data_IF_045776364553
#
_entry.id   IF_045776364553
#
_cell.length_a   1.000
_cell.length_b   1.000
_cell.length_c   1.000
_cell.angle_alpha   90.00
_cell.angle_beta   90.00
_cell.angle_gamma   90.00
#
_symmetry.space_group_name_H-M   'P 1'
#
loop_
_entity.id
_entity.type
_entity.pdbx_description
1 polymer ?
#
# COMPACT_ATOMS: atom_id res chain seq x y z
N UNK A 1 -32.32 61.51 -68.19
CA UNK A 1 -32.29 62.10 -66.81
C UNK A 1 -32.25 62.27 -65.21
N UNK A 2 -31.26 61.72 -64.85
CA UNK A 2 -31.43 61.44 -63.20
C UNK A 2 -31.72 60.02 -62.75
N UNK A 3 -30.89 58.95 -62.30
CA UNK A 3 -30.13 59.01 -61.76
C UNK A 3 -30.75 57.63 -60.24
N UNK A 4 -29.98 56.69 -60.51
CA UNK A 4 -29.99 55.32 -60.19
C UNK A 4 -29.93 55.74 -58.25
N UNK A 5 -31.04 55.26 -57.45
CA UNK A 5 -30.84 55.18 -55.68
C UNK A 5 -30.63 53.70 -55.72
N UNK A 6 -29.33 53.20 -55.31
CA UNK A 6 -28.90 52.13 -55.11
C UNK A 6 -29.74 51.80 -53.63
N UNK A 7 -30.63 50.99 -52.93
CA UNK A 7 -31.32 50.01 -52.23
C UNK A 7 -30.58 48.70 -51.88
N UNK A 8 -29.69 48.86 -51.06
CA UNK A 8 -28.41 47.52 -50.76
C UNK A 8 -29.74 46.70 -50.12
N UNK A 9 -30.02 44.92 -51.16
CA UNK A 9 -30.07 43.74 -50.83
C UNK A 9 -29.11 43.24 -50.01
N UNK A 10 -28.67 43.01 -49.13
CA UNK A 10 -27.73 41.65 -48.38
C UNK A 10 -28.29 41.01 -47.43
N UNK A 11 -28.78 39.63 -47.66
CA UNK A 11 -28.91 38.67 -47.21
C UNK A 11 -28.59 38.06 -45.77
N UNK A 12 -28.96 37.96 -44.86
CA UNK A 12 -28.95 37.66 -43.93
C UNK A 12 -28.50 36.25 -43.98
N UNK A 13 -27.08 36.27 -43.54
CA UNK A 13 -26.16 34.30 -43.42
C UNK A 13 -26.22 34.58 -42.31
N UNK A 14 -27.28 33.53 -41.39
CA UNK A 14 -26.93 33.54 -40.04
C UNK A 14 -25.55 31.66 -40.07
N UNK A 15 -24.60 32.57 -39.40
CA UNK A 15 -23.40 32.17 -39.11
C UNK A 15 -23.77 30.83 -37.97
N UNK A 16 -24.08 29.47 -38.25
CA UNK A 16 -24.07 28.62 -37.10
C UNK A 16 -22.66 28.36 -36.72
N UNK A 17 -22.21 29.21 -35.86
CA UNK A 17 -21.03 28.94 -34.75
C UNK A 17 -21.58 27.48 -34.11
N UNK A 18 -21.48 26.55 -34.55
CA UNK A 18 -21.55 25.01 -33.70
C UNK A 18 -19.85 25.75 -33.29
N UNK A 19 -20.41 25.57 -31.65
CA UNK A 19 -19.35 25.40 -30.63
C UNK A 19 -19.40 23.88 -30.67
N UNK A 20 -18.13 23.16 -31.10
CA UNK A 20 -18.00 22.33 -30.34
C UNK A 20 -16.97 22.29 -29.20
N UNK A 21 -17.70 22.01 -28.16
CA UNK A 21 -17.50 22.25 -26.78
C UNK A 21 -17.00 20.68 -26.77
N UNK A 22 -15.51 20.92 -27.31
CA UNK A 22 -14.74 19.77 -26.51
C UNK A 22 -14.87 19.31 -25.01
N UNK A 23 -15.56 18.67 -25.28
CA UNK A 23 -15.87 18.05 -23.72
C UNK A 23 -15.03 17.12 -23.52
N UNK A 24 -13.83 17.99 -23.25
CA UNK A 24 -12.42 16.97 -22.38
C UNK A 24 -13.63 16.13 -21.21
N UNK A 25 -13.85 15.27 -21.53
CA UNK A 25 -14.33 14.52 -20.44
C UNK A 25 -12.81 14.04 -20.14
N UNK A 26 -12.86 14.58 -18.92
CA UNK A 26 -11.93 13.95 -18.19
C UNK A 26 -12.59 12.40 -17.84
N UNK A 27 -11.19 11.83 -18.65
CA UNK A 27 -11.71 10.21 -18.43
C UNK A 27 -11.25 10.14 -16.94
N UNK A 28 -12.23 9.90 -16.19
CA UNK A 28 -11.85 9.57 -14.80
C UNK A 28 -11.57 8.12 -15.52
N UNK A 29 -10.33 8.28 -14.61
CA UNK A 29 -9.68 6.26 -14.66
C UNK A 29 -10.93 5.62 -13.84
N UNK A 30 -11.50 4.52 -14.46
CA UNK A 30 -12.40 4.19 -13.58
C UNK A 30 -12.36 3.35 -12.39
N UNK A 31 -12.90 4.17 -11.51
CA UNK A 31 -12.49 4.64 -10.49
C UNK A 31 -12.11 3.16 -9.50
N UNK A 32 -11.51 2.87 -8.84
CA UNK A 32 -11.58 1.60 -8.27
C UNK A 32 -12.87 1.40 -7.36
N UNK A 33 -13.66 0.95 -7.62
CA UNK A 33 -14.42 0.28 -6.92
C UNK A 33 -14.37 -0.79 -5.91
N UNK A 34 -13.92 -0.22 -5.02
CA UNK A 34 -13.95 -1.37 -3.96
C UNK A 34 -15.20 -1.82 -3.55
N UNK A 35 -15.29 -3.05 -3.78
CA UNK A 35 -16.71 -3.92 -2.90
C UNK A 35 -16.03 -4.81 -1.51
N UNK A 36 -17.13 -4.02 -0.64
CA UNK A 36 -16.81 -4.35 0.21
C UNK A 36 -17.44 -6.07 0.63
N UNK A 37 -18.28 -6.78 0.28
CA UNK A 37 -18.69 -7.36 0.39
C UNK A 37 -18.13 -8.87 0.30
N UNK A 38 -16.83 -8.33 -0.67
CA UNK A 38 -16.01 -9.19 -1.46
C UNK A 38 -14.53 -9.56 -0.11
N UNK A 39 -14.71 -8.86 1.09
CA UNK A 39 -13.87 -9.06 2.38
C UNK A 39 -14.15 -9.92 3.54
N UNK A 40 -13.62 -10.72 3.60
CA UNK A 40 -13.69 -11.68 4.40
C UNK A 40 -12.70 -11.54 6.13
N UNK A 41 -12.81 -11.66 7.25
CA UNK A 41 -12.26 -11.91 8.40
C UNK A 41 -11.27 -12.84 8.42
N UNK A 42 -10.09 -12.64 8.50
CA UNK A 42 -9.32 -13.19 8.66
C UNK A 42 -8.69 -13.95 9.99
N UNK A 43 -8.31 -12.86 10.64
CA UNK A 43 -8.47 -12.61 12.26
C UNK A 43 -8.95 -11.62 13.13
N UNK A 44 -9.21 -11.59 13.97
CA UNK A 44 -9.22 -10.43 14.99
C UNK A 44 -8.28 -10.11 15.58
N UNK A 45 -7.28 -11.03 15.60
CA UNK A 45 -5.62 -10.63 16.10
C UNK A 45 -5.27 -11.48 15.67
N UNK A 46 -3.78 -10.88 14.70
CA UNK A 46 -4.14 -9.57 14.51
C UNK A 46 -5.18 -9.40 13.78
N UNK A 47 -5.44 -7.95 13.37
CA UNK A 47 -6.30 -7.50 12.60
C UNK A 47 -6.51 -7.70 11.20
N UNK A 48 -6.31 -9.19 10.64
CA UNK A 48 -6.16 -9.43 8.85
C UNK A 48 -7.54 -9.65 8.01
N UNK A 49 -7.73 -8.93 7.08
CA UNK A 49 -8.87 -9.60 5.66
C UNK A 49 -8.12 -10.20 4.59
N UNK A 50 -8.86 -10.81 3.96
CA UNK A 50 -8.68 -11.06 2.72
C UNK A 50 -10.02 -10.14 1.90
N UNK A 51 -9.40 -9.74 0.83
CA UNK A 51 -10.54 -8.83 -0.38
C UNK A 51 -10.15 -10.08 -1.56
N UNK A 52 -11.33 -10.91 -1.92
CA UNK A 52 -11.25 -11.55 -3.24
C UNK A 52 -11.11 -10.73 -4.11
N UNK A 53 -10.28 -11.31 -5.19
CA UNK A 53 -10.15 -10.94 -6.51
C UNK A 53 -10.26 -9.24 -6.66
N UNK A 54 -9.40 -8.86 -5.80
CA UNK A 54 -8.74 -7.89 -5.66
C UNK A 54 -7.92 -6.94 -6.91
N UNK A 55 -7.17 -7.73 -7.56
CA UNK A 55 -6.41 -7.42 -8.60
C UNK A 55 -7.56 -8.24 -9.71
N UNK A 56 -7.81 -7.63 -10.86
CA UNK A 56 -7.49 -8.83 -12.20
C UNK A 56 -6.77 -9.42 -12.75
N UNK A 57 -7.05 -10.69 -13.35
CA UNK A 57 -5.64 -11.49 -13.79
C UNK A 57 -4.69 -10.50 -14.58
N UNK A 58 -5.15 -9.64 -15.10
CA UNK A 58 -4.07 -8.32 -16.23
C UNK A 58 -3.32 -7.86 -15.46
N UNK A 59 -4.24 -7.09 -13.99
CA UNK A 59 -3.44 -6.52 -13.36
C UNK A 59 -2.36 -7.43 -12.61
N UNK A 60 -2.12 -8.80 -12.46
CA UNK A 60 -1.35 -9.58 -11.82
C UNK A 60 -0.48 -9.89 -12.94
N UNK A 61 -0.88 -10.02 -13.76
CA UNK A 61 0.38 -10.75 -15.00
C UNK A 61 1.12 -9.59 -15.65
N UNK A 62 0.39 -8.20 -15.64
CA UNK A 62 1.27 -7.00 -15.88
C UNK A 62 2.55 -7.02 -14.51
N UNK A 63 1.78 -7.07 -13.02
CA UNK A 63 2.99 -6.76 -12.36
C UNK A 63 3.95 -8.14 -12.53
N UNK A 64 3.62 -8.82 -12.91
CA UNK A 64 4.62 -10.17 -13.02
C UNK A 64 5.57 -10.09 -14.40
N UNK A 65 5.36 -9.44 -15.30
CA UNK A 65 6.11 -8.90 -16.15
C UNK A 65 7.07 -7.91 -16.30
N UNK A 66 6.25 -6.57 -14.93
CA UNK A 66 7.24 -5.95 -14.93
C UNK A 66 8.40 -6.57 -13.96
N UNK A 67 8.13 -7.47 -13.47
CA UNK A 67 9.45 -7.83 -12.36
C UNK A 67 10.22 -8.89 -12.95
N UNK A 68 9.42 -9.38 -14.02
CA UNK A 68 10.89 -10.63 -14.72
C UNK A 68 11.94 -10.28 -15.21
N UNK A 69 11.82 -8.39 -15.39
CA UNK A 69 12.81 -7.87 -16.17
C UNK A 69 14.33 -7.44 -14.92
N UNK A 70 13.61 -7.51 -13.88
CA UNK A 70 14.77 -6.87 -13.16
C UNK A 70 14.86 -8.13 -11.89
N UNK A 71 14.35 -9.22 -11.30
CA UNK A 71 14.22 -10.10 -10.71
C UNK A 71 15.82 -10.58 -10.26
N UNK A 72 16.10 -10.00 -8.96
CA UNK A 72 17.43 -10.70 -8.00
C UNK A 72 16.78 -11.67 -6.91
N UNK A 73 17.80 -11.89 -6.38
CA UNK A 73 18.01 -12.49 -4.93
C UNK A 73 16.99 -11.73 -3.86
N UNK A 74 15.85 -11.54 -3.22
CA UNK A 74 15.61 -10.82 -2.29
C UNK A 74 16.21 -11.05 -1.11
N UNK A 75 16.25 -9.62 -0.44
CA UNK A 75 16.95 -9.16 0.52
C UNK A 75 16.26 -9.11 1.57
N UNK A 76 16.82 -9.05 3.29
CA UNK A 76 15.91 -8.36 4.23
C UNK A 76 16.81 -7.40 5.04
N UNK A 77 15.98 -6.57 5.61
CA UNK A 77 16.67 -5.67 6.39
C UNK A 77 16.86 -6.00 7.61
N UNK A 78 18.40 -5.56 8.12
CA UNK A 78 19.10 -6.13 9.37
C UNK A 78 18.38 -5.42 10.41
N UNK A 79 18.55 -6.16 11.47
CA UNK A 79 17.79 -5.69 12.70
C UNK A 79 18.36 -4.26 13.42
N UNK A 80 20.10 -4.44 13.25
CA UNK A 80 21.13 -3.80 13.72
C UNK A 80 21.09 -2.34 12.97
N UNK A 81 21.11 -2.60 11.85
CA UNK A 81 22.01 -1.45 11.06
C UNK A 81 21.03 -0.83 9.90
N UNK A 82 19.63 -1.66 9.90
CA UNK A 82 18.95 -1.38 8.99
C UNK A 82 19.39 -1.50 7.44
N UNK A 83 20.59 -2.46 7.15
CA UNK A 83 21.19 -2.67 5.90
C UNK A 83 20.21 -3.94 4.93
N UNK A 84 20.33 -3.82 4.20
CA UNK A 84 19.72 -4.72 2.92
C UNK A 84 20.36 -6.07 2.54
N UNK A 85 20.53 -7.09 3.40
CA UNK A 85 21.31 -8.50 3.34
C UNK A 85 20.73 -9.29 2.73
N UNK A 86 21.11 -10.71 1.79
CA UNK A 86 20.37 -11.45 1.25
C UNK A 86 20.86 -12.18 2.34
N UNK A 87 19.43 -13.39 2.81
CA UNK A 87 19.30 -14.12 4.15
C UNK A 87 18.90 -15.60 3.97
N UNK A 88 19.34 -16.78 4.54
CA UNK A 88 18.36 -17.89 4.26
C UNK A 88 17.12 -17.86 4.98
N UNK A 89 16.70 -17.02 5.67
CA UNK A 89 15.66 -16.64 6.31
C UNK A 89 14.50 -16.32 5.43
N UNK A 90 14.69 -15.56 4.12
CA UNK A 90 14.31 -15.47 3.07
C UNK A 90 14.60 -15.54 1.68
N UNK A 91 14.42 -16.82 1.02
CA UNK A 91 14.76 -17.28 -0.10
C UNK A 91 14.21 -17.55 -1.42
N UNK A 92 13.26 -16.12 -1.32
CA UNK A 92 12.72 -15.50 -2.85
C UNK A 92 13.61 -14.90 -3.47
N UNK A 93 13.02 -15.03 -4.54
CA UNK A 93 13.99 -13.77 -5.71
C UNK A 93 12.52 -12.81 -5.40
N UNK A 94 13.30 -11.62 -5.89
CA UNK A 94 11.74 -10.30 -6.29
C UNK A 94 12.99 -8.60 -7.02
N UNK A 95 12.11 -7.89 -6.71
CA UNK A 95 12.40 -6.61 -7.32
C UNK A 95 11.05 -5.67 -6.59
N UNK A 96 11.70 -4.54 -7.06
CA UNK A 96 10.85 -3.21 -6.91
C UNK A 96 10.31 -2.19 -7.70
N UNK A 97 9.09 -2.49 -7.90
CA UNK A 97 8.46 -1.47 -8.81
C UNK A 97 7.93 -0.08 -8.31
N UNK A 98 8.51 1.06 -8.80
CA UNK A 98 8.79 2.36 -8.15
C UNK A 98 7.08 2.54 -7.83
N UNK A 99 6.55 4.04 -7.12
CA UNK A 99 4.94 4.10 -7.36
C UNK A 99 4.56 4.84 -8.47
N UNK A 100 3.55 4.75 -8.80
CA UNK A 100 3.19 5.66 -10.00
C UNK A 100 3.97 4.90 -11.16
N UNK A 101 4.50 4.03 -11.49
CA UNK A 101 5.22 3.74 -12.39
C UNK A 101 4.91 3.65 -14.08
N UNK A 102 3.43 2.81 -14.34
CA UNK A 102 2.65 3.09 -14.97
C UNK A 102 1.50 3.65 -14.65
N UNK A 103 0.61 3.92 -15.29
CA UNK A 103 -1.11 4.03 -15.41
C UNK A 103 -1.71 2.85 -14.58
N UNK A 104 -1.29 1.57 -14.16
CA UNK A 104 -1.95 0.42 -14.16
C UNK A 104 -1.16 0.16 -12.50
N UNK A 105 -0.06 0.73 -12.44
CA UNK A 105 0.72 0.69 -10.68
C UNK A 105 -0.12 1.54 -10.12
N UNK A 106 -0.42 2.93 -10.80
CA UNK A 106 -1.06 3.98 -10.02
C UNK A 106 -2.85 3.32 -9.56
N UNK A 107 -3.09 3.12 -10.59
CA UNK A 107 -4.42 2.54 -10.22
C UNK A 107 -4.88 1.45 -9.53
N UNK A 108 -4.03 0.33 -8.90
CA UNK A 108 -3.28 -0.26 -7.98
C UNK A 108 -3.22 0.29 -6.48
N UNK A 109 -2.39 1.38 -7.23
CA UNK A 109 -2.16 2.53 -5.73
C UNK A 109 -3.47 3.19 -5.34
N UNK A 110 -4.35 3.38 -6.19
CA UNK A 110 -5.62 3.79 -5.97
C UNK A 110 -6.23 2.96 -5.31
N UNK A 111 -6.35 1.96 -6.06
CA UNK A 111 -7.43 0.52 -5.36
C UNK A 111 -6.66 0.76 -3.44
N UNK A 112 -5.85 0.35 -3.50
CA UNK A 112 -4.86 0.05 -2.19
C UNK A 112 -5.11 1.46 -1.06
N UNK A 113 -4.99 2.66 -1.49
CA UNK A 113 -5.84 3.49 -0.67
C UNK A 113 -7.15 3.56 -0.30
N UNK A 114 -7.89 3.15 -1.36
CA UNK A 114 -9.00 3.07 -1.24
C UNK A 114 -9.64 2.36 -0.02
N UNK A 115 -9.08 0.94 -0.51
CA UNK A 115 -9.51 -0.13 0.53
C UNK A 115 -8.79 0.28 1.91
N UNK A 116 -8.02 0.83 1.85
CA UNK A 116 -6.91 0.26 4.01
C UNK A 116 -7.27 1.73 4.14
N UNK A 117 -8.04 2.92 3.70
CA UNK A 117 -8.49 4.11 4.15
C UNK A 117 -6.92 4.89 4.17
N UNK A 118 -5.43 4.34 4.00
CA UNK A 118 -4.33 4.89 4.23
C UNK A 118 -4.16 5.93 3.04
N UNK A 119 -3.30 7.09 3.13
CA UNK A 119 -2.60 7.46 2.14
C UNK A 119 -1.98 6.72 0.82
N UNK A 120 -1.89 7.42 -0.24
CA UNK A 120 -0.59 6.62 -1.14
C UNK A 120 0.68 7.17 -0.74
N UNK A 121 0.93 8.32 -0.24
CA UNK A 121 2.13 9.04 0.37
C UNK A 121 2.93 8.14 1.42
N UNK A 122 1.86 7.20 2.22
CA UNK A 122 2.37 6.71 3.08
C UNK A 122 2.74 5.02 2.49
N UNK A 123 2.63 4.90 1.28
CA UNK A 123 2.97 3.33 0.82
C UNK A 123 4.98 3.47 0.57
N UNK A 124 5.53 2.54 0.70
CA UNK A 124 6.42 1.77 0.01
C UNK A 124 6.13 1.46 -1.43
N UNK A 125 7.64 1.52 -2.46
CA UNK A 125 7.70 0.57 -3.67
C UNK A 125 6.92 -0.33 -3.29
N UNK A 126 6.32 -0.87 -4.91
CA UNK A 126 5.91 -2.58 -4.89
C UNK A 126 6.84 -3.49 -4.23
N UNK A 127 7.01 -4.38 -3.81
CA UNK A 127 7.72 -5.40 -3.65
C UNK A 127 7.29 -6.88 -4.37
N UNK A 128 7.67 -7.16 -5.69
CA UNK A 128 7.07 -8.16 -6.23
C UNK A 128 8.19 -9.10 -6.09
N UNK A 129 7.86 -10.78 -5.95
CA UNK A 129 8.17 -11.62 -5.07
C UNK A 129 8.17 -13.01 -5.81
N UNK A 130 9.01 -13.80 -5.96
CA UNK A 130 8.79 -15.19 -6.73
C UNK A 130 9.24 -16.26 -5.66
N UNK A 131 8.70 -17.05 -5.29
CA UNK A 131 8.73 -18.44 -4.70
C UNK A 131 9.16 -20.15 -4.97
N UNK A 132 9.96 -20.30 -5.86
CA UNK A 132 9.78 -21.93 -6.44
C UNK A 132 9.39 -22.86 -5.04
N UNK A 133 9.91 -23.71 -5.75
CA UNK A 133 9.51 -25.19 -4.98
C UNK A 133 10.61 -25.44 -3.71
N UNK A 134 10.27 -25.39 -2.34
CA UNK A 134 11.08 -25.10 -1.28
C UNK A 134 11.43 -23.82 -0.62
N UNK A 135 11.09 -22.88 -1.85
CA UNK A 135 11.20 -21.34 -1.26
C UNK A 135 10.05 -21.58 -0.24
N UNK A 136 10.69 -20.14 1.13
CA UNK A 136 10.15 -19.80 1.85
C UNK A 136 9.91 -18.54 2.46
N UNK A 137 9.38 -17.61 3.52
CA UNK A 137 9.58 -16.91 4.25
C UNK A 137 9.71 -17.23 5.64
N UNK A 138 10.75 -17.11 6.95
CA UNK A 138 10.70 -17.55 8.09
C UNK A 138 9.66 -16.26 9.22
N UNK A 139 9.12 -16.89 9.53
CA UNK A 139 7.98 -15.70 10.38
C UNK A 139 8.62 -14.25 10.64
N UNK A 140 8.47 -13.32 10.57
CA UNK A 140 8.87 -12.21 10.55
C UNK A 140 7.63 -10.76 11.14
N UNK A 141 8.45 -10.15 11.50
CA UNK A 141 7.38 -8.29 12.05
C UNK A 141 7.93 -7.75 10.40
N UNK A 142 6.52 -6.97 10.13
CA UNK A 142 6.49 -5.64 8.79
C UNK A 142 7.27 -4.35 9.84
N UNK A 143 7.07 -4.33 10.83
CA UNK A 143 7.37 -3.35 11.52
C UNK A 143 9.09 -3.39 12.15
N UNK A 144 9.46 -1.96 12.10
CA UNK A 144 10.83 -1.82 12.37
C UNK A 144 11.53 -2.13 13.75
N UNK A 145 12.70 -2.69 14.41
CA UNK A 145 13.07 -2.56 15.53
C UNK A 145 14.64 -1.48 15.32
N UNK A 146 14.29 -1.00 13.92
CA UNK A 146 16.15 0.43 13.84
C UNK A 146 15.23 1.92 13.90
N UNK A 147 16.48 2.87 14.26
CA UNK A 147 15.80 3.62 14.09
C UNK A 147 15.84 4.36 12.71
N UNK A 148 16.42 3.85 11.72
CA UNK A 148 16.67 4.28 10.62
C UNK A 148 15.87 4.35 9.49
N UNK A 149 14.99 2.98 9.82
CA UNK A 149 13.84 2.78 8.90
C UNK A 149 12.47 3.43 9.67
N UNK A 150 12.84 3.44 11.01
CA UNK A 150 11.21 4.54 11.54
C UNK A 150 11.72 5.91 11.11
N UNK A 151 13.09 6.56 10.81
CA UNK A 151 12.96 7.68 10.67
C UNK A 151 12.30 8.44 9.15
N UNK A 152 11.93 7.32 8.51
CA UNK A 152 11.45 7.64 7.47
C UNK A 152 10.12 6.86 7.17
N UNK A 153 8.77 8.09 7.65
CA UNK A 153 7.50 7.25 7.58
C UNK A 153 7.43 6.99 9.17
N UNK A 154 7.88 6.60 10.20
CA UNK A 154 7.61 5.97 11.05
C UNK A 154 7.52 4.26 10.83
N UNK A 155 6.20 3.87 11.61
CA UNK A 155 6.66 2.12 11.28
C UNK A 155 5.61 1.97 10.21
N UNK A 156 5.60 0.98 9.64
CA UNK A 156 4.77 0.32 8.69
C UNK A 156 3.99 0.19 9.35
N UNK A 157 2.41 0.61 9.65
CA UNK A 157 1.00 0.62 10.54
C UNK A 157 0.51 -0.66 9.78
N UNK A 158 0.71 -0.85 8.37
CA UNK A 158 -0.35 -1.77 7.48
C UNK A 158 0.52 -2.38 6.47
N UNK A 159 0.54 -4.08 5.97
CA UNK A 159 0.78 -4.31 4.65
C UNK A 159 -0.34 -5.36 3.82
N UNK A 160 -0.39 -5.01 2.82
CA UNK A 160 -1.21 -5.62 2.22
C UNK A 160 0.06 -6.65 0.98
N UNK A 161 -0.45 -7.48 0.91
CA UNK A 161 -0.17 -8.64 0.76
C UNK A 161 -1.11 -9.44 -0.41
N UNK A 162 -0.54 -9.28 -1.90
CA UNK A 162 -1.51 -9.37 -3.26
C UNK A 162 -1.04 -10.58 -3.41
N UNK A 163 -1.74 -11.48 -4.18
CA UNK A 163 -1.43 -13.15 -4.23
C UNK A 163 -1.71 -12.77 -6.39
N UNK A 164 -0.39 -13.00 -6.72
CA UNK A 164 -0.43 -13.17 -8.58
C UNK A 164 -0.41 -14.16 -8.70
N UNK A 165 -0.16 -15.26 -8.35
CA UNK A 165 -0.43 -16.38 -8.77
C UNK A 165 -1.27 -17.54 -7.75
N UNK A 166 -1.55 -18.20 -8.63
CA UNK A 166 -2.34 -19.56 -7.53
C UNK A 166 -1.30 -20.70 -7.28
N UNK A 167 -1.48 -21.12 -6.38
CA UNK A 167 -0.06 -22.21 -5.49
C UNK A 167 -0.97 -23.77 -5.28
N UNK A 168 -0.57 -24.45 -6.21
CA UNK A 168 -1.40 -25.63 -5.93
C UNK A 168 -0.93 -26.31 -4.75
N UNK A 169 0.22 -26.11 -3.89
CA UNK A 169 0.44 -26.65 -2.76
C UNK A 169 1.26 -25.88 -2.14
N UNK A 170 0.93 -25.69 -0.70
CA UNK A 170 2.01 -24.83 0.26
C UNK A 170 1.60 -23.34 0.28
N UNK A 171 2.56 -22.72 -0.19
CA UNK A 171 2.78 -20.95 -0.47
C UNK A 171 1.91 -20.19 0.98
N UNK A 172 1.22 -20.78 1.29
CA UNK A 172 0.26 -20.26 2.39
C UNK A 172 1.08 -18.83 3.34
N UNK A 173 0.37 -17.82 3.56
CA UNK A 173 0.85 -17.06 4.45
C UNK A 173 0.63 -17.13 5.42
N UNK A 174 1.16 -17.88 7.01
CA UNK A 174 0.73 -18.11 8.31
C UNK A 174 0.99 -17.21 9.33
N UNK A 175 0.25 -16.79 10.00
CA UNK A 175 -0.03 -16.01 11.45
C UNK A 175 0.47 -17.22 12.49
N UNK A 176 1.41 -17.28 12.69
CA UNK A 176 1.52 -18.85 13.82
C UNK A 176 0.39 -18.25 15.23
N UNK A 177 0.94 -16.86 15.75
CA UNK A 177 0.36 -16.54 17.34
C UNK A 177 -0.91 -15.84 17.40
N UNK A 178 -1.65 -16.14 15.98
CA UNK A 178 -3.01 -15.30 15.33
C UNK A 178 -3.72 -16.34 16.53
N UNK A 179 -4.54 -15.20 16.99
CA UNK A 179 -5.72 -15.96 17.66
C UNK A 179 -6.93 -16.27 17.42
N UNK A 180 -7.07 -17.80 17.38
CA UNK A 180 -8.45 -18.48 16.70
C UNK A 180 -9.55 -18.10 17.58
N UNK A 181 -10.49 -17.28 16.94
CA UNK A 181 -12.27 -16.73 17.79
C UNK A 181 -12.75 -18.12 17.24
N UNK A 182 -13.64 -18.95 18.47
CA UNK A 182 -14.39 -19.91 17.60
C UNK A 182 -15.66 -19.63 17.03
N UNK A 183 -15.67 -18.20 16.78
CA UNK A 183 -16.64 -17.42 15.65
C UNK A 183 -15.83 -17.31 14.26
N UNK A 184 -14.65 -17.41 14.43
CA UNK A 184 -14.10 -17.59 13.12
C UNK A 184 -13.22 -18.71 12.56
N UNK A 185 -14.04 -20.10 13.01
CA UNK A 185 -13.70 -21.23 12.73
C UNK A 185 -13.93 -21.26 10.96
N UNK A 186 -12.76 -20.56 9.82
CA UNK A 186 -13.21 -20.62 9.02
C UNK A 186 -13.11 -22.12 8.30
N UNK A 187 -14.33 -22.09 7.34
CA UNK A 187 -14.87 -23.58 6.68
C UNK A 187 -13.55 -23.49 5.36
N UNK A 188 -12.03 -23.62 6.45
CA UNK A 188 -10.95 -24.36 5.28
C UNK A 188 -10.73 -25.44 5.89
N UNK A 189 -10.80 -26.11 4.75
CA UNK A 189 -10.48 -27.32 5.07
C UNK A 189 -9.22 -27.68 5.37
N UNK A 190 -9.09 -27.96 6.37
CA UNK A 190 -7.73 -28.07 7.34
C UNK A 190 -6.99 -29.25 6.49
N UNK A 191 -7.46 -30.35 5.46
CA UNK A 191 -6.46 -30.70 4.88
C UNK A 191 -5.69 -30.99 3.49
N UNK A 192 -6.38 -29.63 3.22
CA UNK A 192 -5.93 -28.50 2.05
C UNK A 192 -4.65 -27.67 2.38
N UNK A 193 -4.62 -27.68 3.97
CA UNK A 193 -2.85 -26.37 4.28
C UNK A 193 -1.73 -27.38 4.63
N UNK A 194 -0.89 -27.26 4.02
CA UNK A 194 0.54 -27.47 4.96
C UNK A 194 0.88 -27.41 5.88
N UNK A 195 1.62 -28.66 6.40
CA UNK A 195 2.21 -28.92 7.81
C UNK A 195 2.38 -27.47 8.61
N UNK A 196 3.36 -26.40 8.01
CA UNK A 196 3.58 -25.34 7.96
C UNK A 196 2.27 -24.35 7.99
N UNK A 197 1.22 -24.42 7.50
CA UNK A 197 0.05 -23.67 7.54
C UNK A 197 -0.33 -24.20 8.94
N UNK A 198 -0.62 -25.18 9.23
CA UNK A 198 -1.58 -25.89 10.20
C UNK A 198 -0.97 -25.21 11.42
N UNK A 199 0.00 -24.20 11.86
CA UNK A 199 1.11 -24.22 12.72
C UNK A 199 -0.33 -22.83 13.47
N UNK A 200 -0.53 -21.97 12.44
CA UNK A 200 -1.62 -20.75 12.92
C UNK A 200 -2.66 -20.79 12.08
N UNK A 201 -3.24 -19.52 12.61
CA UNK A 201 -4.39 -18.93 10.98
C UNK A 201 -3.87 -18.62 9.71
N UNK A 202 -3.68 -19.31 8.47
CA UNK A 202 -3.08 -19.06 7.51
C UNK A 202 -3.87 -18.89 5.91
N UNK A 203 -3.59 -17.97 5.53
CA UNK A 203 -4.19 -17.69 3.85
C UNK A 203 -3.70 -18.12 2.66
N UNK A 204 -4.72 -19.17 2.16
CA UNK A 204 -3.64 -19.75 0.45
C UNK A 204 -3.61 -18.61 -0.58
N UNK A 205 -2.36 -18.79 -0.90
CA UNK A 205 -2.52 -18.29 -2.46
C UNK A 205 -3.45 -18.11 -3.54
N UNK A 206 -4.24 -17.53 -3.98
CA UNK A 206 -5.04 -17.79 -4.59
C UNK A 206 -4.78 -16.02 -5.71
N UNK A 207 -4.54 -16.02 -6.81
CA UNK A 207 -4.69 -15.25 -8.10
C UNK A 207 -5.72 -13.99 -8.04
N UNK A 208 -5.10 -12.44 -7.73
CA UNK A 208 -6.14 -11.83 -7.66
C UNK A 208 -6.75 -11.01 -6.07
N UNK A 209 -6.49 -12.38 -5.17
CA UNK A 209 -6.42 -12.05 -4.20
C UNK A 209 -5.57 -11.51 -3.14
N UNK A 210 -6.09 -9.97 -2.46
CA UNK A 210 -5.43 -9.41 -1.42
C UNK A 210 -5.48 -9.38 0.25
N UNK A 211 -4.46 -9.75 0.94
CA UNK A 211 -4.34 -10.05 2.28
C UNK A 211 -3.88 -8.70 3.47
N UNK A 212 -4.76 -7.71 3.71
CA UNK A 212 -4.36 -6.84 4.42
C UNK A 212 -4.15 -7.25 5.78
N UNK A 213 -2.97 -6.92 6.55
CA UNK A 213 -3.08 -7.22 7.98
C UNK A 213 -2.17 -5.78 8.45
N UNK A 214 -2.83 -5.85 9.52
CA UNK A 214 -2.07 -4.55 10.54
C UNK A 214 -0.84 -4.96 11.47
N UNK A 215 0.28 -4.36 11.29
CA UNK A 215 1.29 -4.50 12.26
C UNK A 215 0.95 -4.04 13.42
N UNK A 216 1.01 -2.82 13.86
CA UNK A 216 0.17 -1.96 14.95
C UNK A 216 -1.25 -2.01 15.07
N UNK A 217 -0.98 -1.74 16.36
CA UNK A 217 -2.21 -1.24 17.15
C UNK A 217 -2.49 -0.50 16.72
N UNK A 218 -4.17 0.32 17.52
CA UNK A 218 -4.73 1.30 17.10
C UNK A 218 -4.04 2.31 17.55
N UNK A 219 -3.50 2.68 18.47
CA UNK A 219 -2.33 2.94 19.17
C UNK A 219 -1.21 3.78 18.73
N UNK A 220 -0.61 3.00 17.46
CA UNK A 220 0.49 2.73 16.53
C UNK A 220 1.18 2.30 17.56
N UNK A 221 1.37 1.12 18.55
CA UNK A 221 2.50 0.57 19.11
C UNK A 221 2.51 -0.77 18.79
N UNK A 222 3.09 -1.73 18.34
CA UNK A 222 3.80 -2.80 17.66
C UNK A 222 2.87 -4.14 17.79
N UNK A 223 2.26 -4.66 17.10
CA UNK A 223 1.00 -5.72 17.41
C UNK A 223 2.04 -7.11 17.70
N UNK A 224 2.06 -7.46 18.72
CA UNK A 224 3.07 -8.93 18.39
C UNK A 224 2.37 -10.11 17.58
N UNK A 225 1.75 -9.80 17.66
CA UNK A 225 0.42 -11.11 17.09
C UNK A 225 0.69 -10.92 15.54
N UNK A 226 1.46 -10.00 14.63
CA UNK A 226 1.35 -9.84 13.20
C UNK A 226 2.82 -10.29 13.27
N UNK A 227 2.99 -11.39 13.80
CA UNK A 227 4.06 -12.38 13.00
C UNK A 227 3.73 -13.24 11.94
N UNK A 228 4.10 -13.27 10.60
CA UNK A 228 3.50 -13.79 10.06
C UNK A 228 4.79 -14.31 8.66
N UNK A 229 4.78 -15.22 8.45
CA UNK A 229 5.34 -16.31 7.42
C UNK A 229 5.10 -16.96 5.84
N UNK A 230 5.89 -16.93 5.20
CA UNK A 230 5.79 -17.39 3.93
C UNK A 230 5.59 -18.94 3.98
N UNK A 231 4.93 -19.77 3.77
CA UNK A 231 5.08 -21.34 4.45
C UNK A 231 5.65 -21.95 2.84
N UNK A 232 6.86 -23.11 2.72
CA UNK A 232 7.43 -23.63 1.58
C UNK A 232 6.29 -23.98 0.66
N UNK A 233 6.59 -23.48 -0.60
CA UNK A 233 6.17 -24.06 -1.84
C UNK A 233 6.15 -25.26 -2.09
N UNK A 234 5.29 -26.15 -1.98
CA UNK A 234 5.53 -27.26 -2.44
C UNK A 234 5.16 -27.96 -3.57
N UNK A 235 4.21 -27.71 -4.54
CA UNK A 235 3.87 -27.46 -5.71
C UNK A 235 3.39 -26.37 -6.16
N UNK A 236 3.64 -25.72 -7.69
CA UNK A 236 3.56 -24.71 -8.25
C UNK A 236 4.34 -23.74 -7.70
N UNK A 237 4.06 -22.46 -8.44
CA UNK A 237 4.95 -21.41 -8.15
C UNK A 237 4.41 -20.02 -7.68
N UNK A 238 4.90 -19.20 -6.46
CA UNK A 238 4.20 -18.26 -5.94
C UNK A 238 4.67 -17.21 -6.51
N UNK A 239 3.95 -16.19 -6.95
CA UNK A 239 4.31 -14.93 -7.20
C UNK A 239 3.09 -13.50 -6.15
N UNK A 240 3.94 -12.76 -5.39
CA UNK A 240 3.59 -12.18 -4.79
C UNK A 240 3.91 -10.71 -4.70
N UNK A 241 2.90 -9.51 -4.57
CA UNK A 241 3.11 -7.90 -4.91
C UNK A 241 2.96 -7.54 -3.27
N UNK A 242 4.02 -7.08 -2.76
CA UNK A 242 3.63 -6.63 -0.91
C UNK A 242 3.70 -5.02 -1.31
N UNK A 243 2.51 -4.49 -0.67
CA UNK A 243 2.46 -2.91 -0.32
C UNK A 243 2.67 -2.90 1.29
N UNK A 244 4.10 -2.56 2.04
CA UNK A 244 4.34 -1.63 2.99
C UNK A 244 3.29 -0.01 3.07
N UNK A 245 2.77 -0.13 4.42
CA UNK A 245 2.43 1.36 4.50
C UNK A 245 2.81 1.54 5.84
N UNK A 246 3.05 2.68 5.77
CA UNK A 246 3.98 4.05 6.88
C UNK A 246 2.56 4.90 7.53
N UNK A 247 3.05 4.86 8.93
CA UNK A 247 2.37 5.71 9.65
C UNK A 247 2.08 7.37 8.97
N UNK A 248 3.26 7.80 8.81
CA UNK A 248 3.36 8.85 7.56
C UNK A 248 3.63 8.78 5.95
N UNK A 249 3.90 9.82 5.67
CA UNK A 249 4.11 9.96 4.20
C UNK A 249 5.66 9.16 4.17
N UNK A 250 5.84 8.48 3.52
CA UNK A 250 7.87 7.50 3.18
C UNK A 250 7.90 8.53 2.58
N UNK A 251 7.46 9.19 1.16
CA UNK A 251 8.08 9.95 0.63
C UNK A 251 8.90 11.73 1.08
N UNK A 252 8.08 11.84 2.55
CA UNK A 252 9.04 12.83 3.20
C UNK A 252 10.42 12.63 3.83
N UNK A 253 11.35 13.05 2.60
CA UNK A 253 12.73 13.37 3.51
C UNK A 253 12.59 14.21 4.44
N UNK A 254 12.25 14.20 5.76
CA UNK A 254 12.51 15.33 6.67
C UNK A 254 13.97 15.86 6.40
N UNK A 255 13.89 17.14 5.89
CA UNK A 255 15.36 17.93 5.37
C UNK A 255 15.78 18.74 6.85
N UNK A 256 16.35 18.50 7.71
CA UNK A 256 17.16 19.18 8.92
C UNK A 256 17.67 20.20 8.41
N UNK A 257 16.87 20.93 7.82
CA UNK A 257 17.15 22.27 7.26
C UNK A 257 17.28 23.65 8.86
N UNK A 258 16.12 22.68 10.46
CA UNK A 258 16.48 23.62 10.92
C UNK A 258 15.54 24.54 11.04
N UNK A 259 15.05 24.73 9.93
CA UNK A 259 13.81 25.85 8.86
C UNK A 259 12.48 25.67 10.61
N UNK A 260 12.43 26.98 10.83
CA UNK A 260 11.11 27.28 11.80
C UNK A 260 9.73 27.32 10.60
N UNK A 261 9.50 26.12 10.20
CA UNK A 261 8.52 26.20 9.05
C UNK A 261 7.06 25.05 9.83
N UNK A 262 5.70 25.67 9.32
CA UNK A 262 4.85 24.79 9.49
C UNK A 262 4.89 23.33 8.16
N UNK A 263 5.13 22.02 8.57
CA UNK A 263 5.27 20.91 7.23
C UNK A 263 4.17 20.25 6.56
N UNK A 264 2.89 20.75 7.31
CA UNK A 264 1.82 20.50 7.29
C UNK A 264 0.38 21.80 7.46
N UNK A 265 -0.32 21.48 6.28
CA UNK A 265 -1.26 22.38 5.97
C UNK A 265 -2.24 22.53 7.31
N UNK A 266 -2.66 21.46 7.93
CA UNK A 266 -2.98 21.68 9.08
C UNK A 266 -2.78 22.33 10.66
N UNK A 267 -1.31 22.57 10.38
CA UNK A 267 -0.77 23.37 11.95
C UNK A 267 -1.53 24.00 12.67
N UNK A 268 -1.61 25.22 11.61
CA UNK A 268 -2.17 26.84 12.42
C UNK A 268 -3.68 26.00 13.14
N UNK A 269 -4.49 25.00 12.44
CA UNK A 269 -5.81 24.79 12.85
C UNK A 269 -5.14 23.12 14.23
N UNK A 270 -4.62 23.07 14.33
CA UNK A 270 -4.12 22.04 15.19
C UNK A 270 -4.00 22.73 16.29
N UNK A 271 -2.92 24.38 16.08
CA UNK A 271 -2.34 24.62 17.51
C UNK A 271 -3.51 25.36 17.95
N UNK A 272 -4.51 25.72 17.38
CA UNK A 272 -5.44 26.59 18.07
C UNK A 272 -6.84 25.42 18.41
N UNK A 273 -6.22 24.40 18.01
CA UNK A 273 -7.30 22.96 18.84
C UNK A 273 -6.41 22.60 20.27
N UNK A 274 -5.10 23.09 20.54
CA UNK A 274 -4.54 22.91 21.60
C UNK A 274 -3.50 21.59 21.21
N UNK A 275 -3.20 21.12 20.10
CA UNK A 275 -2.12 20.20 19.63
C UNK A 275 -1.04 20.12 20.16
N UNK A 276 -0.64 21.51 20.09
CA UNK A 276 0.67 22.00 20.60
C UNK A 276 1.25 21.28 22.40
N UNK A 277 0.46 20.87 23.32
CA UNK A 277 0.53 20.22 23.92
C UNK A 277 -0.37 18.69 24.02
N UNK A 278 -1.42 19.12 23.38
CA UNK A 278 -1.37 17.08 23.42
C UNK A 278 -1.25 16.02 22.43
N UNK A 279 0.08 16.63 21.90
CA UNK A 279 0.74 16.09 20.90
C UNK A 279 2.01 16.90 20.40
N UNK A 280 2.85 17.27 21.77
CA UNK A 280 4.09 17.56 21.37
C UNK A 280 5.27 16.92 20.68
N UNK A 281 5.44 16.05 20.18
CA UNK A 281 6.10 15.20 19.94
C UNK A 281 6.03 15.44 18.25
N UNK A 282 4.54 15.47 17.97
CA UNK A 282 4.53 15.32 15.99
C UNK A 282 4.42 17.28 16.03
N UNK A 283 4.18 17.76 17.12
CA UNK A 283 4.07 19.05 16.51
C UNK A 283 4.69 19.75 17.04
N UNK A 284 5.53 20.10 18.02
CA UNK A 284 6.62 20.63 18.54
C UNK A 284 8.03 19.64 18.57
N UNK A 285 7.96 18.90 18.01
CA UNK A 285 9.16 17.60 18.06
C UNK A 285 9.83 17.75 19.58
N UNK A 286 11.22 16.49 19.09
CA UNK A 286 12.17 16.62 20.36
C UNK A 286 13.26 17.48 19.96
N UNK A 287 14.61 17.53 20.80
CA UNK A 287 15.81 17.89 20.29
C UNK A 287 16.51 17.16 19.03
N UNK A 288 16.20 15.99 19.34
CA UNK A 288 16.70 15.12 17.95
C UNK A 288 16.01 15.31 16.61
N UNK A 289 14.29 15.34 16.62
CA UNK A 289 13.93 15.76 15.81
C UNK A 289 12.44 16.65 15.37
N UNK A 290 12.78 17.74 14.90
CA UNK A 290 11.61 18.76 14.74
C UNK A 290 10.31 18.05 14.59
N UNK A 291 9.89 18.89 15.25
CA UNK A 291 7.70 18.60 15.67
C UNK A 291 7.63 19.80 13.82
N UNK A 292 6.64 19.02 13.01
CA UNK A 292 5.45 19.45 11.50
C UNK A 292 5.19 20.85 11.97
N UNK A 293 4.96 21.09 13.04
CA UNK A 293 3.87 22.39 13.11
C UNK A 293 4.84 23.34 14.16
N UNK A 294 6.29 23.50 14.28
CA UNK A 294 6.91 24.38 14.81
C UNK A 294 6.62 25.71 15.30
N UNK A 295 6.37 25.92 13.95
CA UNK A 295 5.85 27.90 13.48
C UNK A 295 4.60 27.95 13.94
N UNK A 296 3.30 27.47 14.02
CA UNK A 296 1.66 27.00 14.77
C UNK A 296 2.12 26.85 15.95
N UNK A 297 2.82 26.60 16.45
CA UNK A 297 3.21 26.09 18.04
C UNK A 297 4.08 27.03 18.64
N UNK A 298 4.84 28.24 17.80
CA UNK A 298 5.52 29.29 18.81
C UNK A 298 6.76 28.44 19.33
N UNK A 299 7.16 27.41 19.09
CA UNK A 299 8.38 26.28 19.34
C UNK A 299 9.36 26.91 18.41
N UNK A 300 9.68 27.89 17.77
CA UNK A 300 10.59 29.20 17.22
C UNK A 300 9.22 30.09 16.17
#
# INVERSE_FOLDING_TARGET
MTMSRRGVLLLFVAVFLVLIQSSTSLISSPSSIINPSKVKQVSSKPRAFVYEGFLTDLECDHLISLAKETLQRSAVADNDNGESQVSDVRTSSGTFISKGKDPIVSGIEDKLSTWTFLPKENGEDLQVLRYEHGQKYDAHFDYFHDKVNIARGGHRIATVLMYLSNVTRGGETVFPDAVESSRLKLSVNKDDLSDCAKKGIAVKPKKGDALLFFNLHQDATPDTLSLHGGCPVIEGEKWSATKWIHVDSFDKIVTHDGSCADTNESCERWAVLGECAKNPEYMVGTPELPGNCRRSCKAC
#
